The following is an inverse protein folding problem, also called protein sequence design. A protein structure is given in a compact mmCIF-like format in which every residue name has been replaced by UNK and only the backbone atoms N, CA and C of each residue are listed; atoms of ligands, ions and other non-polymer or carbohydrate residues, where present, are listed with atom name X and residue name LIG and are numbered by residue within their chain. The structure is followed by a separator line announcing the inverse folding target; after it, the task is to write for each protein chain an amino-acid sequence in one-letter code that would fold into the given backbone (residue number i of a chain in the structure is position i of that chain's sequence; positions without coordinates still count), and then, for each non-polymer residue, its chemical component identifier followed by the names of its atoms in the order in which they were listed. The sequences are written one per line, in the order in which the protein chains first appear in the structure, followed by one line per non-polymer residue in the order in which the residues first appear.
data_IF_066656207680
#
_entry.id   IF_066656207680
#
_cell.length_a   1.000
_cell.length_b   1.000
_cell.length_c   1.000
_cell.angle_alpha   90.00
_cell.angle_beta   90.00
_cell.angle_gamma   90.00
#
_symmetry.space_group_name_H-M   'P 1'
#
loop_
_entity.id
_entity.type
_entity.pdbx_description
1 polymer ?
#
# COMPACT_ATOMS: atom_id res chain seq x y z
N UNK A 1 5.81 3.96 19.83
CA UNK A 1 5.50 4.93 19.59
C UNK A 1 3.80 4.85 19.54
N UNK A 2 2.98 5.60 18.92
CA UNK A 2 1.78 6.49 18.70
C UNK A 2 1.61 6.51 17.43
N UNK A 3 1.21 4.94 16.91
CA UNK A 3 1.08 5.74 15.04
C UNK A 3 -0.15 5.41 14.57
N UNK A 4 -0.34 6.03 13.31
CA UNK A 4 -1.05 6.09 12.16
C UNK A 4 -1.30 4.95 11.38
N UNK A 5 -1.89 4.18 10.97
CA UNK A 5 -2.19 3.61 10.14
C UNK A 5 -2.95 3.60 8.95
N UNK A 6 -2.64 4.12 7.35
CA UNK A 6 -4.29 4.81 6.52
C UNK A 6 -4.00 3.26 5.46
N UNK A 7 -5.10 3.05 5.53
CA UNK A 7 -5.27 1.63 4.59
C UNK A 7 -5.25 0.19 5.51
N UNK A 8 -5.02 0.34 6.89
CA UNK A 8 -5.06 -0.67 7.93
C UNK A 8 -5.92 -1.72 8.04
N UNK A 9 -7.15 -1.43 7.15
CA UNK A 9 -7.83 -2.80 7.04
C UNK A 9 -7.47 -3.43 5.93
N UNK A 10 -6.70 -3.23 5.22
CA UNK A 10 -6.74 -3.87 3.60
C UNK A 10 -5.74 -5.02 4.19
N UNK A 11 -5.34 -5.35 2.85
CA UNK A 11 -4.41 -6.81 3.17
C UNK A 11 -2.79 -6.38 3.62
N UNK A 12 -2.02 -5.83 3.03
CA UNK A 12 -1.36 -5.22 2.99
C UNK A 12 -0.62 -4.29 4.73
N UNK A 13 -1.96 -3.48 4.78
CA UNK A 13 -1.87 -2.63 5.75
C UNK A 13 -2.78 -3.60 6.89
N UNK A 14 -3.34 -4.42 7.47
CA UNK A 14 -3.50 -5.04 8.23
C UNK A 14 -2.03 -5.98 8.55
N UNK A 15 -1.50 -6.63 8.19
CA UNK A 15 -0.73 -7.62 8.47
C UNK A 15 0.34 -6.17 8.96
N UNK A 16 1.02 -5.17 8.39
CA UNK A 16 1.52 -4.15 8.85
C UNK A 16 1.36 -3.92 10.61
N UNK A 17 -0.04 -3.62 10.98
CA UNK A 17 -0.69 -2.87 11.80
C UNK A 17 -0.59 -4.53 13.23
N UNK A 18 -0.57 -5.93 12.16
CA UNK A 18 -0.31 -6.70 13.26
C UNK A 18 0.75 -6.53 13.70
N UNK A 19 1.91 -6.56 12.75
CA UNK A 19 3.58 -6.39 13.32
C UNK A 19 4.02 -5.35 14.05
N UNK A 20 2.82 -4.00 14.31
CA UNK A 20 3.69 -2.78 14.56
C UNK A 20 2.75 -3.14 16.20
N UNK A 21 1.88 -4.12 16.48
CA UNK A 21 1.31 -4.44 17.38
C UNK A 21 1.88 -4.96 18.53
N UNK A 22 2.47 -6.24 17.65
CA UNK A 22 3.86 -7.29 18.18
C UNK A 22 4.67 -6.56 18.68
N UNK A 23 5.55 -5.88 17.78
CA UNK A 23 6.61 -4.59 18.30
C UNK A 23 6.30 -3.41 19.52
N UNK A 24 5.45 -3.62 19.91
CA UNK A 24 4.26 -2.80 21.25
C UNK A 24 3.95 -1.28 20.86
N UNK A 25 3.85 -0.62 19.42
CA UNK A 25 3.43 0.49 19.06
C UNK A 25 1.72 0.14 19.96
N UNK A 26 1.19 1.78 20.01
CA UNK A 26 0.25 1.90 20.03
C UNK A 26 -0.32 2.41 18.85
N UNK A 27 -1.85 1.92 18.00
CA UNK A 27 -2.01 1.46 16.67
C UNK A 27 -3.29 2.19 16.02
N UNK A 28 -3.62 3.32 15.99
CA UNK A 28 -4.97 3.75 15.13
C UNK A 28 -4.88 3.62 13.64
N UNK A 29 -5.84 2.95 13.22
CA UNK A 29 -6.21 2.96 11.88
C UNK A 29 -7.20 3.72 11.13
N UNK A 30 -6.59 4.23 10.01
CA UNK A 30 -7.33 5.19 9.30
C UNK A 30 -7.91 4.99 7.91
N UNK A 31 -9.28 3.98 7.35
CA UNK A 31 -9.89 3.51 6.39
C UNK A 31 -10.95 4.18 6.34
N UNK A 32 -11.58 3.98 4.60
CA UNK A 32 -13.35 4.15 4.49
C UNK A 32 -13.83 3.42 4.20
N UNK A 33 -12.78 2.00 4.50
CA UNK A 33 -13.40 0.91 4.26
C UNK A 33 -13.92 0.58 2.82
N UNK A 34 -13.65 0.93 1.73
CA UNK A 34 -13.97 1.01 0.43
C UNK A 34 -13.27 -0.36 -0.27
N UNK A 35 -12.52 -1.13 0.41
CA UNK A 35 -11.87 -2.01 -0.02
C UNK A 35 -11.73 -3.05 0.97
N UNK A 36 -11.05 -2.19 2.44
CA UNK A 36 -10.58 -2.90 3.61
C UNK A 36 -12.14 -3.41 4.51
N UNK A 37 -11.76 -4.03 5.35
CA UNK A 37 -12.47 -5.00 6.15
C UNK A 37 -12.30 -4.84 7.35
N UNK A 38 -13.82 -4.88 8.57
CA UNK A 38 -13.64 -4.52 9.89
C UNK A 38 -12.87 -5.69 10.74
N UNK A 39 -12.94 -6.94 10.34
CA UNK A 39 -12.40 -7.98 10.89
C UNK A 39 -11.09 -7.87 10.50
N UNK A 40 -10.70 -7.21 10.03
CA UNK A 40 -8.94 -7.10 9.84
C UNK A 40 -8.50 -6.23 10.82
N UNK A 41 -9.40 -5.25 11.86
CA UNK A 41 -8.44 -3.84 12.29
C UNK A 41 -8.10 -4.37 13.48
N UNK A 42 -8.09 -6.13 14.35
CA UNK A 42 -6.87 -6.13 15.06
C UNK A 42 -7.30 -5.97 16.68
N UNK A 43 -8.67 -5.16 16.48
CA UNK A 43 -8.33 -4.55 17.91
C UNK A 43 -8.74 -3.11 17.73
N UNK A 44 -7.87 -2.08 17.18
CA UNK A 44 -7.35 -0.91 16.85
C UNK A 44 -8.64 -0.02 16.32
N UNK A 45 -8.67 0.92 17.20
CA UNK A 45 -9.17 2.53 16.73
C UNK A 45 -9.30 2.60 15.21
N UNK A 46 -10.78 2.49 15.10
CA UNK A 46 -10.92 3.00 13.42
C UNK A 46 -11.30 4.34 13.33
N UNK A 47 -10.76 5.23 12.45
CA UNK A 47 -11.15 6.72 12.14
C UNK A 47 -11.50 6.41 10.75
N UNK A 48 -12.93 6.63 10.03
CA UNK A 48 -13.59 5.55 9.16
C UNK A 48 -13.64 7.02 8.23
N UNK A 49 -12.54 7.49 7.66
CA UNK A 49 -12.69 8.67 7.14
C UNK A 49 -11.93 8.62 5.54
N UNK A 50 -12.27 9.32 4.44
CA UNK A 50 -11.46 9.29 3.14
C UNK A 50 -10.44 10.20 3.36
N UNK A 51 -9.53 9.94 2.61
CA UNK A 51 -7.93 10.94 2.65
C UNK A 51 -8.56 12.03 1.67
N UNK A 52 -9.43 12.18 0.77
CA UNK A 52 -10.03 13.43 0.49
C UNK A 52 -11.24 14.44 0.80
N UNK A 53 -11.39 13.60 2.07
CA UNK A 53 -11.91 14.60 3.44
C UNK A 53 -11.02 15.38 4.09
N UNK A 54 -10.63 16.29 3.79
CA UNK A 54 -9.88 17.43 3.91
C UNK A 54 -10.15 17.63 5.57
N UNK A 55 -10.92 18.37 5.73
CA UNK A 55 -12.13 19.14 6.78
C UNK A 55 -11.53 18.25 7.98
N UNK A 56 -12.46 16.86 8.08
CA UNK A 56 -12.22 15.45 8.64
C UNK A 56 -10.92 15.22 9.30
N UNK A 57 -10.02 15.24 8.28
CA UNK A 57 -8.74 14.62 8.29
C UNK A 57 -7.76 15.50 9.08
N UNK A 58 -7.80 16.81 8.94
CA UNK A 58 -7.25 17.88 9.91
C UNK A 58 -7.75 17.39 11.06
N UNK A 59 -8.94 17.52 11.54
CA UNK A 59 -9.64 17.60 12.79
C UNK A 59 -9.49 15.93 13.47
N UNK A 60 -9.20 15.70 12.82
CA UNK A 60 -9.04 13.87 13.55
C UNK A 60 -7.78 13.71 13.71
N UNK A 61 -6.38 14.09 13.13
CA UNK A 61 -4.85 14.51 14.00
C UNK A 61 -4.69 14.84 14.57
N UNK A 62 -5.18 16.32 14.55
CA UNK A 62 -4.82 17.64 15.47
C UNK A 62 -4.69 16.96 17.19
N UNK A 63 -3.56 16.80 17.52
CA UNK A 63 -3.64 17.17 18.93
C UNK A 63 -3.67 15.55 19.53
N UNK A 64 -3.96 14.65 18.33
CA UNK A 64 -4.04 12.94 18.93
C UNK A 64 -2.53 12.79 19.41
N UNK A 65 -1.18 13.20 19.04
CA UNK A 65 0.17 12.80 19.31
C UNK A 65 0.42 11.81 18.70
N UNK A 66 0.69 11.89 17.58
CA UNK A 66 0.74 10.54 16.72
C UNK A 66 2.31 10.91 16.15
N UNK A 67 3.32 10.09 16.56
CA UNK A 67 4.82 9.83 16.12
C UNK A 67 5.19 9.88 14.74
N UNK A 68 4.26 9.00 13.86
CA UNK A 68 4.26 8.56 12.32
C UNK A 68 3.43 7.97 11.99
N UNK A 69 3.20 8.10 10.66
CA UNK A 69 2.16 7.47 9.97
C UNK A 69 2.72 6.57 9.09
N UNK A 70 1.94 5.43 8.99
CA UNK A 70 2.26 4.25 7.89
C UNK A 70 1.04 4.58 6.83
N UNK A 71 1.58 4.68 5.28
CA UNK A 71 0.45 4.93 4.54
C UNK A 71 0.41 4.08 3.09
N UNK A 72 -1.23 2.98 3.39
CA UNK A 72 -1.53 1.81 2.69
C UNK A 72 -2.34 2.54 1.64
N UNK A 73 -3.23 3.28 2.34
CA UNK A 73 -4.26 3.39 1.31
C UNK A 73 -4.25 4.60 0.29
N UNK A 74 -4.37 3.02 -0.78
CA UNK A 74 -4.21 3.73 -2.35
C UNK A 74 -5.51 2.62 -3.47
N UNK A 75 -5.39 3.37 -4.28
CA UNK A 75 -5.94 2.22 -5.42
C UNK A 75 -4.89 1.60 -6.11
N UNK A 76 -4.98 0.41 -6.14
CA UNK A 76 -3.98 -0.48 -6.64
C UNK A 76 -4.18 -1.51 -7.69
N UNK A 77 -4.95 -1.53 -8.54
CA UNK A 77 -6.22 -2.19 -9.95
C UNK A 77 -5.16 -1.35 -11.00
N UNK A 78 -4.28 -1.87 -11.60
CA UNK A 78 -3.82 -1.75 -12.69
C UNK A 78 -4.54 -1.78 -13.49
N UNK A 79 -6.01 -2.34 -13.90
CA UNK A 79 -6.54 -2.40 -14.80
C UNK A 79 -7.24 -1.38 -14.71
N UNK A 80 -8.15 -1.02 -13.54
CA UNK A 80 -9.07 -0.12 -13.07
C UNK A 80 -8.72 1.18 -13.37
N UNK A 81 -7.12 1.41 -13.14
CA UNK A 81 -6.49 2.19 -13.07
C UNK A 81 -6.18 3.29 -14.80
N UNK A 82 -6.41 2.31 -15.83
CA UNK A 82 -6.31 2.63 -17.21
C UNK A 82 -7.64 3.24 -17.80
N UNK A 83 -8.60 2.79 -17.00
CA UNK A 83 -10.47 2.97 -17.20
C UNK A 83 -10.09 4.02 -16.61
N UNK A 84 -9.99 4.39 -15.37
CA UNK A 84 -10.31 5.76 -14.80
C UNK A 84 -8.81 6.10 -13.92
N UNK A 85 -8.10 6.88 -14.65
CA UNK A 85 -7.40 7.39 -14.94
C UNK A 85 -7.20 8.77 -13.38
N UNK A 86 -8.75 9.77 -13.76
CA UNK A 86 -8.89 10.57 -13.22
C UNK A 86 -8.90 10.49 -11.18
N UNK A 87 -9.94 9.36 -11.09
CA UNK A 87 -9.85 8.86 -10.15
C UNK A 87 -8.46 8.17 -9.65
N UNK A 88 -7.76 7.77 -10.19
CA UNK A 88 -6.53 7.22 -9.26
C UNK A 88 -5.71 8.51 -8.96
N UNK A 89 -5.63 9.26 -9.86
CA UNK A 89 -4.83 10.18 -9.66
C UNK A 89 -5.63 11.60 -8.40
N UNK A 90 -7.04 11.38 -8.45
CA UNK A 90 -7.57 12.26 -7.35
C UNK A 90 -7.41 11.08 -6.07
N UNK A 91 -7.72 9.84 -5.72
CA UNK A 91 -7.10 8.72 -5.14
C UNK A 91 -5.92 9.05 -4.19
N UNK A 92 -4.95 8.45 -4.94
CA UNK A 92 -3.49 8.47 -4.58
C UNK A 92 -3.02 9.37 -4.38
N UNK A 93 -2.92 10.60 -5.48
CA UNK A 93 -1.61 11.91 -5.35
C UNK A 93 -2.80 12.87 -4.74
N UNK A 94 -4.14 13.18 -5.18
CA UNK A 94 -4.47 14.19 -3.75
C UNK A 94 -4.45 13.79 -2.66
N UNK A 95 -5.18 12.54 -2.27
CA UNK A 95 -5.57 11.74 -0.74
C UNK A 95 -4.15 11.79 -0.02
N UNK A 96 -3.33 11.64 -0.90
CA UNK A 96 -1.72 11.49 -0.17
C UNK A 96 -1.30 12.96 0.35
N UNK A 97 -1.93 13.95 -0.92
CA UNK A 97 -1.43 15.33 -0.74
C UNK A 97 -2.18 15.35 0.48
N UNK A 98 -3.21 15.45 0.56
CA UNK A 98 -4.19 16.13 2.08
C UNK A 98 -3.66 15.37 3.26
N UNK A 99 -3.05 14.21 3.06
CA UNK A 99 -2.42 12.93 4.19
C UNK A 99 -1.34 14.27 4.88
N UNK A 100 -0.05 14.08 4.04
CA UNK A 100 0.97 14.82 4.26
C UNK A 100 0.96 16.70 4.85
N UNK A 101 -0.39 17.23 4.17
CA UNK A 101 -0.46 18.70 4.78
C UNK A 101 -0.88 18.49 6.15
N UNK A 102 -1.88 17.34 6.38
CA UNK A 102 -2.56 17.08 7.71
C UNK A 102 -1.76 16.85 9.29
N UNK A 103 -0.81 16.00 8.60
CA UNK A 103 0.75 15.43 9.04
C UNK A 103 1.47 16.92 9.46
N UNK A 104 1.69 17.80 8.82
CA UNK A 104 2.42 19.15 8.84
C UNK A 104 1.38 19.91 9.78
N UNK A 105 0.01 19.97 9.45
CA UNK A 105 -0.40 20.89 10.70
C UNK A 105 -1.02 20.43 12.05
N UNK A 106 -0.27 18.74 12.38
CA UNK A 106 -0.29 18.04 13.24
C UNK A 106 0.96 17.83 14.01
N UNK A 107 2.14 18.30 13.63
CA UNK A 107 3.47 18.28 13.59
C UNK A 107 3.82 17.11 13.99
N UNK A 108 3.47 16.12 12.53
CA UNK A 108 3.93 14.67 12.58
C UNK A 108 4.81 14.83 11.08
N UNK A 109 5.70 14.34 11.93
CA UNK A 109 7.08 14.03 10.87
C UNK A 109 7.59 13.21 10.29
N UNK A 110 7.25 12.20 10.61
CA UNK A 110 7.55 10.79 10.16
C UNK A 110 6.58 10.03 9.18
N UNK A 111 6.74 9.61 7.81
CA UNK A 111 6.46 8.75 6.77
C UNK A 111 6.80 7.78 6.45
N UNK A 112 6.20 6.60 6.49
CA UNK A 112 6.28 5.32 5.71
C UNK A 112 5.43 5.08 4.95
N UNK A 113 5.80 5.36 3.72
CA UNK A 113 4.69 5.10 2.22
C UNK A 113 4.93 3.75 1.47
N UNK A 114 3.79 2.88 1.51
CA UNK A 114 3.66 1.91 0.45
C UNK A 114 3.78 2.54 -1.07
N UNK A 115 4.92 2.30 -1.52
CA UNK A 115 4.81 2.57 -2.52
C UNK A 115 5.06 0.97 -4.00
N UNK A 116 5.63 0.96 -4.99
CA UNK A 116 5.77 -0.16 -5.76
C UNK A 116 6.84 -0.34 -7.12
N UNK A 117 6.98 -1.47 -7.28
CA UNK A 117 7.94 -1.57 -8.22
C UNK A 117 6.85 -1.30 -9.49
N UNK A 118 5.70 -0.94 -9.79
CA UNK A 118 5.30 -0.84 -11.15
C UNK A 118 6.12 0.89 -11.11
N UNK A 119 6.77 1.24 -10.81
CA UNK A 119 7.07 2.98 -10.89
C UNK A 119 8.42 2.78 -12.32
N UNK A 120 9.52 1.40 -12.15
CA UNK A 120 10.07 1.10 -12.91
C UNK A 120 9.75 1.05 -14.40
N UNK A 121 8.51 0.63 -14.75
CA UNK A 121 7.90 -0.12 -15.88
C UNK A 121 8.41 -1.46 -16.45
N UNK A 122 8.62 -1.21 -17.62
CA UNK A 122 9.26 -2.71 -17.83
C UNK A 122 11.61 -2.17 -17.97
N UNK A 123 11.62 -4.20 -17.04
CA UNK A 123 13.03 -3.72 -17.01
C UNK A 123 13.78 -3.32 -17.77
N UNK A 124 14.88 -3.20 -17.82
CA UNK A 124 16.42 -2.84 -18.83
C UNK A 124 17.26 -4.21 -18.52
N UNK A 125 17.27 -4.24 -17.34
CA UNK A 125 18.02 -5.25 -16.78
C UNK A 125 17.42 -6.49 -15.80
N UNK A 126 18.07 -7.33 -15.73
CA UNK A 126 17.66 -9.06 -15.51
C UNK A 126 16.59 -8.56 -13.87
N UNK A 127 18.18 -7.72 -13.05
CA UNK A 127 18.16 -7.41 -11.95
C UNK A 127 17.22 -5.98 -11.66
N UNK A 128 16.73 -5.61 -10.60
CA UNK A 128 15.92 -4.09 -10.82
C UNK A 128 16.38 -3.59 -9.36
N UNK A 129 17.21 -2.12 -9.22
CA UNK A 129 17.66 -2.15 -7.98
C UNK A 129 16.91 -0.49 -7.96
N UNK A 130 17.30 0.55 -6.71
CA UNK A 130 17.20 1.67 -6.68
C UNK A 130 17.28 2.74 -7.79
N UNK A 131 18.49 2.48 -8.46
CA UNK A 131 19.10 3.32 -9.65
C UNK A 131 18.54 2.83 -11.14
N UNK A 132 17.61 1.86 -10.80
CA UNK A 132 17.05 1.33 -12.04
C UNK A 132 15.86 2.75 -12.50
N UNK A 133 15.90 3.01 -14.17
CA UNK A 133 15.24 3.90 -14.30
C UNK A 133 13.79 3.89 -14.04
N UNK A 134 13.20 5.17 -13.68
CA UNK A 134 11.59 5.11 -13.54
C UNK A 134 10.77 5.74 -14.59
N UNK A 135 10.39 4.21 -14.76
CA UNK A 135 9.05 4.58 -16.35
C UNK A 135 8.16 4.38 -16.39
N UNK A 136 7.24 4.16 -15.37
CA UNK A 136 5.83 3.74 -14.92
C UNK A 136 5.44 3.31 -16.54
N UNK A 137 4.40 2.61 -16.67
CA UNK A 137 3.55 1.73 -18.33
C UNK A 137 1.78 2.05 -18.19
N UNK A 138 2.16 2.09 -16.72
CA UNK A 138 0.27 2.52 -16.14
C UNK A 138 0.01 3.51 -15.41
N UNK A 139 -1.11 3.71 -15.06
CA UNK A 139 -1.90 5.23 -14.10
C UNK A 139 -1.45 4.80 -13.15
N UNK A 140 -1.21 3.46 -12.23
CA UNK A 140 -1.27 3.07 -10.81
C UNK A 140 0.17 3.61 -10.09
N UNK A 141 1.27 2.85 -11.21
CA UNK A 141 2.77 3.33 -10.81
C UNK A 141 3.27 4.63 -11.25
N UNK A 142 2.16 5.63 -12.16
CA UNK A 142 2.71 6.77 -12.19
C UNK A 142 1.81 7.66 -10.97
N UNK A 143 1.00 7.32 -11.00
CA UNK A 143 0.44 7.84 -9.41
C UNK A 143 1.37 7.91 -8.41
N UNK A 144 1.78 6.36 -7.91
CA UNK A 144 2.91 5.98 -7.12
C UNK A 144 3.83 7.07 -7.30
N UNK A 145 4.83 7.44 -8.56
CA UNK A 145 5.94 7.55 -8.38
C UNK A 145 5.89 9.46 -8.16
N UNK A 146 4.34 10.50 -8.91
CA UNK A 146 4.20 11.13 -8.62
C UNK A 146 4.39 11.29 -6.90
N UNK A 147 3.65 10.66 -6.25
CA UNK A 147 3.64 10.87 -4.73
C UNK A 147 4.81 11.14 -3.96
N UNK A 148 5.78 9.95 -4.84
CA UNK A 148 7.63 9.74 -4.49
C UNK A 148 8.17 11.01 -4.23
N UNK A 149 7.94 11.53 -5.68
CA UNK A 149 8.33 13.10 -6.41
C UNK A 149 7.95 14.23 -5.53
N UNK A 150 6.57 14.27 -5.08
CA UNK A 150 5.96 14.96 -4.19
C UNK A 150 6.99 15.24 -2.50
N UNK A 151 6.95 13.66 -1.98
CA UNK A 151 7.50 13.33 -1.00
C UNK A 151 8.84 13.75 -1.14
N UNK A 152 9.96 13.76 -1.67
CA UNK A 152 10.82 13.71 -1.85
C UNK A 152 11.34 15.26 -2.27
N UNK A 153 10.38 16.28 -2.48
CA UNK A 153 10.33 17.70 -2.69
C UNK A 153 10.15 18.56 -1.08
N UNK A 154 8.98 17.44 -0.30
CA UNK A 154 8.54 18.17 0.87
C UNK A 154 9.73 17.54 2.13
N UNK A 155 10.55 16.91 1.93
CA UNK A 155 11.94 16.46 2.85
C UNK A 155 12.77 17.34 2.33
N UNK A 156 13.26 17.70 1.12
CA UNK A 156 13.85 18.71 1.37
C UNK A 156 14.00 20.39 1.18
N UNK A 157 12.65 20.39 1.68
CA UNK A 157 11.75 21.78 1.84
C UNK A 157 11.66 21.81 3.80
N UNK A 158 11.54 21.18 4.56
CA UNK A 158 11.25 20.53 5.80
C UNK A 158 12.18 19.66 6.40
N UNK A 159 11.51 19.94 7.67
CA UNK A 159 12.12 18.51 8.56
C UNK A 159 11.16 17.06 8.49
N UNK A 160 10.38 16.97 7.98
CA UNK A 160 9.88 16.06 7.45
C UNK A 160 10.51 14.96 6.66
N UNK A 161 10.23 13.43 7.41
CA UNK A 161 10.75 12.40 6.49
C UNK A 161 9.83 11.22 6.13
N UNK A 162 10.47 11.12 4.69
CA UNK A 162 9.72 9.52 4.53
C UNK A 162 11.08 8.57 3.97
N UNK A 163 10.21 7.17 3.71
CA UNK A 163 10.60 6.02 3.40
C UNK A 163 9.37 4.99 2.50
N UNK A 164 10.26 5.34 1.23
CA UNK A 164 9.38 4.90 0.11
C UNK A 164 9.84 2.99 0.15
N UNK A 165 8.82 2.46 0.54
CA UNK A 165 9.11 0.79 0.36
C UNK A 165 8.30 0.57 -0.99
N UNK A 166 9.51 -0.08 -2.10
CA UNK A 166 9.44 -0.19 -3.47
C UNK A 166 9.07 -1.68 -3.45
N UNK A 167 8.13 -2.51 -3.91
CA UNK A 167 7.96 -4.16 -3.84
C UNK A 167 6.94 -4.28 -5.25
N UNK A 168 7.28 -5.83 -5.34
CA UNK A 168 6.25 -5.96 -6.53
C UNK A 168 5.20 -6.82 -5.73
N UNK A 169 4.76 -8.01 -5.79
CA UNK A 169 3.44 -9.09 -5.71
C UNK A 169 3.52 -9.09 -4.12
N UNK A 170 2.83 -8.82 -3.23
CA UNK A 170 2.76 -9.11 -2.12
C UNK A 170 1.75 -10.25 -1.95
N UNK A 171 2.23 -11.49 -1.21
CA UNK A 171 1.67 -12.61 -1.08
C UNK A 171 1.35 -13.13 -0.04
N UNK A 172 0.80 -14.21 0.06
CA UNK A 172 0.88 -14.95 1.82
C UNK A 172 -0.57 -14.63 3.06
N UNK A 173 -0.15 -15.04 4.33
CA UNK A 173 -1.67 -14.83 5.09
C UNK A 173 -0.37 -15.20 6.10
N UNK A 174 -1.31 -14.97 7.94
CA UNK A 174 -1.06 -15.03 8.62
C UNK A 174 -1.90 -15.53 9.23
N UNK A 175 -2.04 -17.28 9.71
CA UNK A 175 -2.70 -17.89 10.54
C UNK A 175 -3.03 -17.81 11.77
N UNK A 176 -1.70 -17.50 12.90
CA UNK A 176 -1.96 -16.74 13.84
C UNK A 176 -2.83 -15.67 14.21
N UNK A 177 -2.60 -14.83 13.63
CA UNK A 177 -3.39 -13.18 13.62
C UNK A 177 -4.81 -13.91 12.80
N UNK A 178 -5.04 -14.63 11.80
CA UNK A 178 -6.26 -14.80 11.09
C UNK A 178 -6.04 -13.85 10.11
N UNK A 179 -4.99 -13.11 9.31
CA UNK A 179 -5.19 -12.74 8.20
C UNK A 179 -4.66 -12.90 7.05
N UNK A 180 -5.36 -12.22 5.83
CA UNK A 180 -5.16 -13.16 4.71
C UNK A 180 -5.64 -12.14 3.44
N UNK A 181 -5.40 -12.67 2.27
CA UNK A 181 -5.88 -11.52 1.33
C UNK A 181 -7.50 -11.60 0.72
N UNK A 182 -7.73 -10.99 0.90
CA UNK A 182 -9.21 -11.16 0.69
C UNK A 182 -9.75 -9.84 -0.18
N UNK A 183 -9.97 -9.70 -1.43
CA UNK A 183 -10.34 -9.00 -2.50
C UNK A 183 -11.70 -9.46 -3.41
N UNK A 184 -12.89 -8.14 -3.52
CA UNK A 184 -13.74 -8.23 -4.35
C UNK A 184 -14.04 -6.88 -5.72
N UNK A 185 -13.77 -7.44 -6.82
CA UNK A 185 -13.83 -8.95 -7.20
C UNK A 185 -11.81 -9.50 -6.86
N UNK A 186 -11.75 -10.80 -6.87
CA UNK A 186 -10.27 -10.96 -6.44
C UNK A 186 -9.81 -11.01 -7.97
N UNK A 187 -8.93 -10.55 -8.16
CA UNK A 187 -7.60 -10.54 -9.38
C UNK A 187 -6.32 -11.01 -9.35
N UNK A 188 -5.68 -11.20 -8.16
CA UNK A 188 -4.97 -11.99 -7.86
C UNK A 188 -4.44 -13.38 -8.23
N UNK A 189 -2.87 -13.64 -8.42
CA UNK A 189 -3.22 -14.75 -9.34
C UNK A 189 -2.93 -15.95 -8.14
N UNK A 190 -2.56 -15.53 -6.61
CA UNK A 190 -2.92 -16.81 -5.87
C UNK A 190 -4.24 -16.82 -5.22
N UNK A 191 -4.61 -16.42 -4.30
CA UNK A 191 -6.36 -16.26 -4.15
C UNK A 191 -6.79 -17.23 -5.48
N UNK A 192 -7.08 -16.55 -6.97
CA UNK A 192 -7.67 -17.39 -7.76
C UNK A 192 -7.08 -18.53 -8.17
N UNK A 193 -5.95 -19.01 -7.89
CA UNK A 193 -5.48 -20.32 -8.20
C UNK A 193 -6.27 -21.16 -7.36
N UNK A 194 -5.75 -20.91 -5.79
CA UNK A 194 -6.56 -21.48 -4.75
C UNK A 194 -7.72 -21.59 -4.87
N UNK A 195 -8.86 -20.83 -5.29
CA UNK A 195 -10.29 -20.70 -4.73
C UNK A 195 -10.77 -21.85 -6.31
N UNK A 196 -9.89 -21.57 -7.54
CA UNK A 196 -9.90 -23.08 -8.96
C UNK A 196 -9.51 -24.46 -7.96
N UNK A 197 -8.34 -24.43 -7.34
CA UNK A 197 -8.22 -25.75 -6.88
C UNK A 197 -8.99 -26.69 -5.62
N UNK A 198 -9.48 -25.19 -4.69
CA UNK A 198 -10.52 -25.87 -3.97
C UNK A 198 -11.87 -25.74 -4.18
N UNK A 199 -12.11 -25.80 -5.80
CA UNK A 199 -13.57 -25.76 -6.37
C UNK A 199 -14.19 -24.61 -5.95
N UNK A 200 -14.03 -23.77 -5.31
CA UNK A 200 -14.94 -22.67 -4.73
C UNK A 200 -15.08 -21.17 -5.52
N UNK A 201 -14.20 -21.55 -6.65
CA UNK A 201 -13.54 -20.53 -7.63
C UNK A 201 -14.25 -20.74 -8.69
N UNK A 202 -13.88 -19.72 -9.82
CA UNK A 202 -14.26 -20.25 -11.11
C UNK A 202 -12.18 -20.81 -11.40
N UNK A 203 -12.54 -21.36 -13.13
CA UNK A 203 -11.53 -22.32 -13.24
C UNK A 203 -10.44 -20.84 -13.45
N UNK A 204 -9.40 -21.22 -13.52
CA UNK A 204 -8.03 -20.25 -13.58
C UNK A 204 -7.69 -20.27 -15.28
N UNK A 205 -7.88 -19.22 -15.33
CA UNK A 205 -7.63 -18.87 -16.73
C UNK A 205 -6.48 -18.04 -17.05
N UNK A 206 -5.58 -18.52 -17.98
CA UNK A 206 -4.26 -17.98 -18.55
C UNK A 206 -4.85 -17.46 -19.68
N UNK A 207 -4.57 -15.69 -19.72
CA UNK A 207 -4.68 -15.00 -20.37
C UNK A 207 -4.07 -15.12 -21.86
N UNK A 208 -2.74 -15.45 -21.49
CA UNK A 208 -1.57 -15.50 -22.52
C UNK A 208 -0.59 -16.05 -22.44
N UNK A 209 0.54 -16.71 -23.36
CA UNK A 209 1.30 -17.78 -23.42
C UNK A 209 3.15 -16.95 -24.54
N UNK A 210 2.67 -15.84 -24.63
CA UNK A 210 3.42 -15.08 -25.91
C UNK A 210 4.40 -13.86 -25.20
N UNK A 211 4.71 -13.89 -24.18
CA UNK A 211 6.09 -13.02 -23.38
C UNK A 211 7.74 -13.76 -24.11
N UNK A 212 8.21 -13.03 -24.34
CA UNK A 212 9.96 -13.82 -24.28
C UNK A 212 10.04 -14.06 -23.18
N UNK A 213 9.64 -14.90 -22.83
CA UNK A 213 10.44 -16.08 -21.58
C UNK A 213 10.24 -17.22 -21.49
N UNK A 214 10.76 -17.83 -20.65
CA UNK A 214 11.10 -19.44 -20.90
C UNK A 214 9.81 -20.59 -21.17
N UNK A 215 8.59 -20.04 -20.31
CA UNK A 215 7.09 -20.80 -20.31
C UNK A 215 6.39 -19.75 -20.97
N UNK A 216 6.44 -18.53 -21.80
CA UNK A 216 5.65 -17.82 -22.65
C UNK A 216 4.90 -17.01 -21.64
N UNK A 217 4.51 -17.26 -20.16
CA UNK A 217 4.46 -16.37 -19.03
C UNK A 217 4.86 -15.39 -18.42
N UNK A 218 4.23 -14.45 -18.05
CA UNK A 218 4.74 -13.53 -17.40
C UNK A 218 5.65 -13.69 -16.16
N UNK A 219 6.86 -13.38 -16.26
CA UNK A 219 7.87 -13.52 -14.72
C UNK A 219 7.08 -12.52 -13.94
N UNK A 220 7.12 -12.76 -12.23
CA UNK A 220 6.76 -12.11 -11.26
C UNK A 220 7.70 -12.50 -9.61
N UNK A 221 7.64 -11.44 -9.34
CA UNK A 221 8.59 -11.50 -7.80
C UNK A 221 7.43 -11.71 -6.80
N UNK A 222 7.39 -12.07 -5.89
CA UNK A 222 6.89 -12.48 -4.59
C UNK A 222 7.50 -12.22 -3.41
N UNK A 223 6.85 -11.51 -2.81
CA UNK A 223 7.53 -11.38 -1.27
C UNK A 223 5.92 -11.81 -0.29
N UNK A 224 6.34 -12.48 0.83
CA UNK A 224 5.56 -12.79 1.53
C UNK A 224 4.96 -11.61 2.96
N UNK A 225 3.75 -11.06 2.49
CA UNK A 225 3.23 -9.68 3.12
C UNK A 225 3.74 -10.03 5.12
N UNK A 226 4.32 -10.62 5.26
CA UNK A 226 4.71 -10.46 6.53
C UNK A 226 6.37 -10.06 6.72
N UNK A 227 6.85 -10.35 5.84
CA UNK A 227 8.28 -9.79 5.40
C UNK A 227 8.19 -8.63 5.08
N UNK A 228 7.03 -8.16 4.47
CA UNK A 228 6.67 -6.71 3.89
C UNK A 228 6.60 -5.72 5.32
N UNK A 229 5.34 -6.36 6.04
CA UNK A 229 5.25 -6.51 7.81
C UNK A 229 6.55 -5.92 8.19
N UNK A 230 7.24 -6.78 8.40
CA UNK A 230 8.37 -6.26 9.15
C UNK A 230 9.35 -5.21 8.70
N UNK A 231 9.58 -4.88 7.38
CA UNK A 231 9.93 -3.65 6.86
C UNK A 231 9.44 -2.54 6.86
N UNK A 232 8.25 -2.60 6.87
CA UNK A 232 7.81 -1.25 7.81
C UNK A 232 7.71 -0.99 8.46
N UNK A 233 7.88 -2.16 9.85
CA UNK A 233 7.95 -2.22 11.40
C UNK A 233 9.11 -1.30 11.08
N UNK A 234 10.36 -1.79 10.87
CA UNK A 234 11.88 -1.62 10.59
C UNK A 234 12.13 0.03 10.31
N UNK A 235 11.38 0.30 8.82
CA UNK A 235 10.89 1.42 8.42
C UNK A 235 10.57 2.98 9.25
N UNK A 236 9.66 2.37 10.16
CA UNK A 236 9.50 3.26 11.00
C UNK A 236 9.88 3.50 12.12
N UNK A 237 11.02 2.73 12.73
CA UNK A 237 11.62 2.73 13.98
C UNK A 237 12.77 3.22 13.74
N UNK A 238 13.44 3.51 12.29
CA UNK A 238 14.50 4.64 12.05
C UNK A 238 14.33 6.27 12.26
#
# INVERSE_FOLDING_TARGET
MKLLVTGGAGFVGSHSVNALLQAGHDVTILDNLSTGHRWALQGCELIPIDLRDTYHLNRKLKGRGFEGVLHFAAKSLVGESKNQPAMYYQNNVGGTTNLVRAMQAADIQKLVFSSTAAIFGNPISDLIDEEHPKAPINVYGQTKLVVEQMLQAVTQSSDFSATCLRYFNAAGANNIANLGEWHEPETHLIPNALRAAAGTGNPLTLFGDDYPTVDGTCVRDYVHVDDLASAHVAAIEQ
#
